data_IF_649375845761
#
_entry.id   IF_649375845761
#
_cell.length_a   1.000
_cell.length_b   1.000
_cell.length_c   1.000
_cell.angle_alpha   90.00
_cell.angle_beta   90.00
_cell.angle_gamma   90.00
#
_symmetry.space_group_name_H-M   'P 1'
#
loop_
_entity.id
_entity.type
_entity.pdbx_description
1 polymer ?
#
# COMPACT_ATOMS: atom_id res chain seq x y z
N UNK A 1 46.40 -47.32 20.12
CA UNK A 1 46.18 -46.36 21.00
C UNK A 1 47.00 -45.41 21.60
N UNK A 2 46.15 -44.13 22.50
CA UNK A 2 46.59 -42.80 22.13
C UNK A 2 47.21 -41.85 20.57
N UNK A 3 46.36 -41.23 20.48
CA UNK A 3 45.70 -40.03 20.93
C UNK A 3 46.40 -39.09 21.20
N UNK A 4 46.12 -37.83 20.02
CA UNK A 4 46.77 -36.54 20.12
C UNK A 4 45.83 -35.32 20.53
N UNK A 5 46.76 -34.87 21.35
CA UNK A 5 45.82 -33.49 22.58
C UNK A 5 45.40 -32.48 21.49
N UNK A 6 44.83 -31.38 21.25
CA UNK A 6 44.12 -30.09 20.73
C UNK A 6 44.68 -29.58 21.59
N UNK A 7 44.93 -27.82 21.36
CA UNK A 7 45.10 -27.31 22.61
C UNK A 7 44.20 -26.10 22.98
N UNK A 8 44.40 -25.64 23.49
CA UNK A 8 43.53 -24.74 24.86
C UNK A 8 43.00 -23.65 23.83
N UNK A 9 41.67 -22.99 24.01
CA UNK A 9 41.62 -22.12 23.80
C UNK A 9 41.32 -20.37 24.87
N UNK A 10 41.96 -19.22 24.45
CA UNK A 10 42.36 -18.44 25.27
C UNK A 10 41.37 -17.94 26.32
N UNK A 11 41.45 -16.95 27.34
CA UNK A 11 40.74 -16.56 28.50
C UNK A 11 39.86 -15.44 27.67
N UNK A 12 38.98 -15.72 28.54
CA UNK A 12 37.27 -14.08 28.28
C UNK A 12 38.16 -13.05 29.06
N UNK A 13 37.50 -11.76 28.16
CA UNK A 13 38.05 -10.36 29.21
C UNK A 13 36.96 -10.50 30.33
N UNK A 14 37.50 -9.91 31.65
CA UNK A 14 36.87 -9.59 32.68
C UNK A 14 35.93 -9.05 33.08
N UNK A 15 34.95 -8.94 34.13
CA UNK A 15 33.74 -8.44 34.75
C UNK A 15 34.65 -6.61 35.37
N UNK A 16 34.50 -5.75 34.56
CA UNK A 16 34.30 -4.45 35.23
C UNK A 16 33.52 -4.34 36.49
N UNK A 17 34.03 -3.72 37.69
CA UNK A 17 33.31 -3.32 38.95
C UNK A 17 32.86 -2.25 38.73
N UNK A 18 31.46 -1.85 39.08
CA UNK A 18 30.91 -0.61 39.51
C UNK A 18 31.35 0.46 40.67
N UNK A 19 31.83 1.03 40.60
CA UNK A 19 32.16 1.88 41.20
C UNK A 19 30.57 3.39 41.95
N UNK A 20 30.54 3.41 42.70
CA UNK A 20 29.68 4.39 42.88
C UNK A 20 30.11 5.48 43.49
N UNK A 21 29.50 7.12 42.81
CA UNK A 21 29.72 8.61 43.19
C UNK A 21 28.45 8.92 43.12
N UNK A 22 27.92 9.10 44.34
CA UNK A 22 26.34 10.61 43.96
C UNK A 22 27.27 11.64 44.51
N UNK A 23 27.00 12.99 43.74
CA UNK A 23 26.44 13.87 44.25
C UNK A 23 26.01 14.76 43.57
N UNK A 24 24.74 15.80 43.95
CA UNK A 24 24.19 16.66 43.53
C UNK A 24 24.89 18.01 42.37
N UNK A 25 23.71 18.17 41.57
CA UNK A 25 24.16 20.60 41.78
C UNK A 25 23.12 20.43 40.34
N UNK A 26 22.44 21.24 40.94
CA UNK A 26 21.37 22.60 40.13
C UNK A 26 20.81 22.62 39.04
N UNK A 27 19.77 22.84 39.17
CA UNK A 27 18.63 23.15 38.23
C UNK A 27 19.41 24.09 37.41
N UNK A 28 19.04 24.26 35.85
CA UNK A 28 19.23 25.70 35.19
C UNK A 28 17.86 25.24 34.34
N UNK A 29 16.41 26.34 34.21
CA UNK A 29 15.45 26.12 33.94
C UNK A 29 15.60 26.85 32.23
N UNK A 30 15.35 26.33 31.40
CA UNK A 30 14.91 26.93 30.01
C UNK A 30 13.50 27.03 29.52
N UNK A 31 13.21 28.47 29.66
CA UNK A 31 12.08 28.69 29.38
C UNK A 31 11.44 28.44 27.82
N UNK A 32 10.26 27.29 27.80
CA UNK A 32 9.83 27.56 26.57
C UNK A 32 9.13 28.86 26.34
N UNK A 33 9.46 28.98 24.94
CA UNK A 33 8.84 30.28 24.47
C UNK A 33 7.67 30.19 23.80
N UNK A 34 6.44 30.42 23.90
CA UNK A 34 5.64 29.51 23.47
C UNK A 34 5.10 30.90 22.49
N UNK A 35 5.37 30.57 21.04
CA UNK A 35 4.72 31.88 20.07
C UNK A 35 3.30 31.31 20.10
N UNK A 36 2.34 32.36 20.03
CA UNK A 36 1.06 32.42 19.84
C UNK A 36 1.19 32.69 18.51
N UNK A 37 0.83 31.54 17.57
CA UNK A 37 0.37 32.09 16.34
C UNK A 37 -1.08 32.50 16.10
N UNK A 38 -1.09 33.56 15.54
CA UNK A 38 -2.21 34.69 15.56
C UNK A 38 -3.01 33.77 14.05
N UNK A 39 -3.90 33.63 13.85
CA UNK A 39 -5.32 33.23 12.92
C UNK A 39 -5.30 34.60 11.92
N UNK A 40 -4.71 34.70 11.09
CA UNK A 40 -4.81 35.80 10.19
C UNK A 40 -6.36 35.29 9.05
N UNK A 41 -7.50 35.34 9.14
CA UNK A 41 -8.62 35.73 8.12
C UNK A 41 -8.27 36.20 7.10
N UNK A 42 -8.29 35.62 6.25
CA UNK A 42 -8.04 36.50 4.35
C UNK A 42 -9.69 35.59 4.39
N UNK A 43 -9.98 37.04 4.02
CA UNK A 43 -11.81 36.89 3.27
C UNK A 43 -11.59 36.74 1.39
N UNK A 44 -12.44 35.69 1.41
CA UNK A 44 -12.41 35.71 -0.05
C UNK A 44 -13.28 36.82 -0.67
N UNK A 45 -12.94 37.06 -1.92
CA UNK A 45 -13.74 37.80 -2.53
C UNK A 45 -14.47 36.75 -3.78
N UNK A 46 -15.45 36.84 -3.97
CA UNK A 46 -16.71 36.12 -4.33
C UNK A 46 -16.44 36.12 -5.93
N UNK A 47 -17.05 35.01 -6.42
CA UNK A 47 -17.20 34.83 -8.01
C UNK A 47 -17.81 35.74 -8.75
N UNK A 48 -17.20 36.57 -9.82
CA UNK A 48 -17.61 36.76 -11.19
C UNK A 48 -18.40 36.24 -12.33
N UNK A 49 -18.88 36.09 -12.97
CA UNK A 49 -19.23 35.70 -14.25
C UNK A 49 -18.36 36.28 -15.41
N UNK A 50 -17.95 35.52 -15.93
CA UNK A 50 -17.92 36.20 -17.54
C UNK A 50 -18.43 34.98 -18.49
N UNK A 51 -18.78 35.86 -19.58
CA UNK A 51 -19.47 35.10 -20.56
C UNK A 51 -18.71 34.45 -21.40
N UNK A 52 -19.28 34.21 -22.47
CA UNK A 52 -18.81 32.76 -23.62
C UNK A 52 -18.37 34.05 -25.03
N UNK A 53 -17.54 34.54 -24.95
CA UNK A 53 -17.90 35.15 -27.15
C UNK A 53 -17.14 33.99 -27.67
N UNK A 54 -18.24 33.66 -28.68
CA UNK A 54 -17.10 33.35 -30.10
C UNK A 54 -17.01 34.13 -30.78
N UNK A 55 -16.11 33.94 -31.45
CA UNK A 55 -15.70 34.26 -32.50
C UNK A 55 -15.36 33.76 -33.68
N UNK A 56 -15.43 33.90 -34.96
CA UNK A 56 -15.53 32.67 -36.25
C UNK A 56 -14.13 32.77 -36.75
N UNK A 57 -13.97 31.50 -37.73
CA UNK A 57 -13.14 31.37 -38.78
C UNK A 57 -13.10 32.54 -39.56
N UNK A 58 -11.45 32.52 -39.95
CA UNK A 58 -11.53 33.45 -41.40
C UNK A 58 -10.66 32.22 -42.53
N UNK A 59 -11.00 31.75 -43.03
CA UNK A 59 -10.32 31.56 -44.54
C UNK A 59 -9.50 32.12 -45.04
N UNK A 60 -8.19 31.23 -45.57
CA UNK A 60 -7.40 31.80 -46.82
C UNK A 60 -7.22 30.57 -47.58
N UNK A 61 -7.72 31.13 -49.00
CA UNK A 61 -7.29 29.82 -49.79
C UNK A 61 -5.64 29.68 -50.97
N UNK A 62 -5.42 28.49 -51.06
CA UNK A 62 -4.47 28.40 -52.13
C UNK A 62 -4.16 26.52 -52.42
N UNK A 63 -4.40 26.36 -53.74
CA UNK A 63 -4.69 25.38 -54.39
C UNK A 63 -3.27 24.58 -54.45
N UNK A 64 -3.39 23.30 -54.89
CA UNK A 64 -2.03 22.41 -54.83
C UNK A 64 -1.86 21.97 -56.09
N UNK A 65 -0.69 20.87 -56.13
CA UNK A 65 -0.05 19.89 -56.92
C UNK A 65 0.16 18.60 -56.71
N UNK A 66 0.38 17.51 -57.25
CA UNK A 66 -0.01 16.28 -57.13
C UNK A 66 0.30 14.99 -56.82
N UNK A 67 -0.43 13.90 -56.78
CA UNK A 67 0.18 12.90 -57.23
C UNK A 67 0.56 11.64 -56.10
N UNK A 68 0.37 10.79 -55.36
CA UNK A 68 0.24 9.29 -55.74
C UNK A 68 -0.84 8.58 -55.39
N UNK A 69 -2.33 7.72 -55.66
CA UNK A 69 -2.93 7.09 -55.58
C UNK A 69 -2.15 5.60 -55.40
N UNK A 70 -2.38 5.24 -54.10
CA UNK A 70 -2.93 3.11 -54.22
C UNK A 70 -3.86 3.14 -53.06
N UNK A 71 -4.63 2.50 -53.90
CA UNK A 71 -5.99 1.69 -53.62
C UNK A 71 -5.65 0.52 -53.31
N UNK A 72 -6.61 -0.07 -52.14
CA UNK A 72 -6.65 -1.40 -51.95
C UNK A 72 -7.67 -1.46 -51.07
N UNK A 73 -8.58 -2.33 -51.58
CA UNK A 73 -10.24 -2.54 -51.47
C UNK A 73 -10.03 -3.75 -50.50
N UNK A 74 -11.48 -3.62 -49.54
CA UNK A 74 -12.35 -4.00 -48.95
C UNK A 74 -12.59 -5.07 -49.14
N UNK A 75 -12.88 -6.47 -48.96
CA UNK A 75 -14.54 -7.50 -49.00
C UNK A 75 -15.34 -7.70 -48.06
N UNK A 76 -16.22 -7.64 -48.44
CA UNK A 76 -17.63 -8.18 -48.42
C UNK A 76 -18.03 -8.44 -46.94
N UNK A 77 -19.33 -8.21 -46.35
CA UNK A 77 -19.74 -9.33 -45.34
C UNK A 77 -20.91 -10.21 -45.62
N UNK A 78 -21.00 -11.08 -45.07
CA UNK A 78 -21.84 -12.72 -45.55
C UNK A 78 -22.88 -12.44 -44.54
N UNK A 79 -24.04 -11.80 -45.06
CA UNK A 79 -25.71 -11.91 -44.27
C UNK A 79 -25.89 -13.62 -43.79
N UNK A 80 -25.89 -14.26 -42.68
CA UNK A 80 -26.57 -15.71 -42.71
C UNK A 80 -27.74 -15.93 -42.23
N UNK A 81 -28.70 -16.37 -42.66
CA UNK A 81 -30.45 -16.26 -42.15
C UNK A 81 -30.97 -17.59 -41.09
N UNK A 82 -31.47 -16.83 -40.13
CA UNK A 82 -32.33 -17.12 -39.07
C UNK A 82 -33.41 -18.10 -39.82
N UNK A 83 -33.32 -19.35 -38.11
CA UNK A 83 -34.45 -20.09 -38.86
C UNK A 83 -35.07 -20.10 -36.77
N UNK A 84 -36.40 -20.78 -36.94
CA UNK A 84 -37.11 -20.71 -35.91
C UNK A 84 -37.11 -21.85 -34.69
N UNK A 85 -37.39 -21.48 -33.62
CA UNK A 85 -37.01 -22.09 -32.37
C UNK A 85 -37.68 -23.52 -31.74
N UNK A 86 -37.16 -24.15 -31.43
CA UNK A 86 -37.66 -25.32 -30.47
C UNK A 86 -37.31 -24.95 -29.27
N UNK A 87 -38.51 -25.49 -28.34
CA UNK A 87 -38.87 -25.63 -26.81
C UNK A 87 -38.26 -26.46 -26.39
N UNK A 88 -37.52 -26.27 -25.07
CA UNK A 88 -37.87 -26.74 -23.96
C UNK A 88 -36.84 -26.91 -22.40
N UNK A 89 -37.15 -26.53 -21.83
CA UNK A 89 -36.21 -26.66 -20.36
C UNK A 89 -35.77 -25.41 -19.40
N UNK A 90 -36.57 -24.91 -18.58
CA UNK A 90 -36.34 -24.31 -17.28
C UNK A 90 -35.64 -24.69 -16.86
N UNK A 91 -34.22 -24.48 -16.68
CA UNK A 91 -33.07 -24.12 -15.41
C UNK A 91 -33.15 -23.43 -15.19
N UNK A 92 -32.97 -23.55 -13.64
CA UNK A 92 -32.99 -22.30 -12.46
C UNK A 92 -31.52 -21.37 -12.99
N UNK A 93 -31.42 -20.47 -13.67
CA UNK A 93 -30.43 -19.51 -13.80
C UNK A 93 -30.01 -19.26 -12.10
N UNK A 94 -28.57 -20.01 -12.56
CA UNK A 94 -27.27 -19.90 -11.36
C UNK A 94 -26.75 -18.30 -11.61
N UNK A 95 -27.23 -16.80 -10.80
CA UNK A 95 -27.01 -15.91 -10.98
C UNK A 95 -25.64 -15.96 -11.85
N UNK A 96 -25.50 -15.65 -12.96
CA UNK A 96 -23.78 -15.15 -13.07
C UNK A 96 -23.57 -13.97 -12.67
N UNK A 97 -21.87 -14.36 -12.35
CA UNK A 97 -20.98 -13.34 -12.07
C UNK A 97 -21.32 -12.16 -12.43
N UNK A 98 -21.81 -10.92 -11.86
CA UNK A 98 -22.00 -9.99 -12.14
C UNK A 98 -21.20 -8.99 -12.65
N UNK A 99 -21.21 -8.89 -14.07
CA UNK A 99 -20.21 -7.57 -14.83
C UNK A 99 -19.73 -6.58 -13.96
N UNK A 100 -19.19 -5.79 -13.01
CA UNK A 100 -18.45 -5.15 -12.38
C UNK A 100 -18.83 -3.78 -13.74
N UNK A 101 -19.53 -2.82 -13.12
CA UNK A 101 -19.84 -1.89 -13.59
C UNK A 101 -18.59 -0.69 -13.71
N UNK A 102 -18.92 -0.38 -14.51
CA UNK A 102 -17.21 1.28 -14.72
C UNK A 102 -17.73 1.88 -13.14
N UNK A 103 -16.45 2.55 -12.21
CA UNK A 103 -16.73 3.26 -11.33
C UNK A 103 -17.58 3.07 -10.36
N UNK A 104 -18.59 2.49 -9.70
CA UNK A 104 -19.62 2.39 -8.84
C UNK A 104 -19.04 1.75 -7.54
N UNK A 105 -19.59 2.48 -6.15
CA UNK A 105 -19.66 1.70 -5.06
C UNK A 105 -19.89 -0.01 -5.38
N UNK A 106 -18.81 -0.66 -4.62
CA UNK A 106 -18.67 -2.25 -4.36
C UNK A 106 -19.16 -2.62 -3.00
N UNK A 107 -20.78 -2.42 -2.51
CA UNK A 107 -20.85 -3.14 -1.60
C UNK A 107 -20.48 -4.15 -0.98
N UNK A 108 -20.20 -4.04 0.48
CA UNK A 108 -19.95 -5.77 1.21
C UNK A 108 -21.20 -6.08 1.34
N UNK A 109 -20.44 -7.42 1.56
CA UNK A 109 -22.03 -8.66 1.64
C UNK A 109 -21.78 -8.39 3.41
N UNK A 110 -23.21 -7.88 3.82
CA UNK A 110 -23.51 -7.73 4.88
C UNK A 110 -23.17 -8.80 5.86
N UNK A 111 -24.19 -10.71 5.16
CA UNK A 111 -24.77 -11.26 6.03
C UNK A 111 -22.97 -12.03 6.04
N UNK A 112 -21.96 -12.17 5.18
CA UNK A 112 -20.76 -12.46 5.07
C UNK A 112 -19.73 -11.81 6.31
N UNK A 113 -19.92 -10.54 6.04
CA UNK A 113 -19.25 -9.63 7.06
C UNK A 113 -20.22 -9.94 8.56
N UNK A 114 -21.08 -9.96 8.26
CA UNK A 114 -21.85 -10.43 10.49
C UNK A 114 -21.21 -11.39 10.77
N UNK A 115 -21.13 -12.50 9.57
CA UNK A 115 -20.76 -13.94 10.22
C UNK A 115 -19.65 -13.41 10.68
N UNK A 116 -18.33 -12.75 9.92
CA UNK A 116 -17.01 -12.69 10.36
C UNK A 116 -16.90 -11.86 11.42
N UNK A 117 -17.61 -10.83 11.73
CA UNK A 117 -17.94 -10.36 13.09
C UNK A 117 -18.14 -11.07 14.56
N UNK A 118 -19.23 -12.22 14.10
CA UNK A 118 -19.85 -12.45 15.07
C UNK A 118 -18.75 -14.05 15.10
N UNK A 119 -17.87 -14.90 14.76
CA UNK A 119 -16.86 -15.40 14.42
C UNK A 119 -15.61 -14.89 15.48
N UNK A 120 -15.25 -13.87 14.83
CA UNK A 120 -14.28 -12.94 15.82
C UNK A 120 -14.75 -12.64 17.37
N UNK A 121 -15.75 -12.08 17.48
CA UNK A 121 -16.05 -12.45 18.95
C UNK A 121 -16.39 -13.55 19.59
N UNK A 122 -16.39 -14.19 18.88
CA UNK A 122 -16.19 -15.57 19.77
C UNK A 122 -15.04 -16.36 19.34
N UNK A 123 -13.97 -16.02 19.20
CA UNK A 123 -12.14 -15.63 19.04
C UNK A 123 -11.86 -15.62 20.15
N UNK A 124 -11.43 -16.82 20.71
CA UNK A 124 -10.68 -16.38 22.45
C UNK A 124 -9.21 -15.87 22.06
N UNK A 125 -8.76 -15.04 23.10
CA UNK A 125 -7.78 -14.30 22.90
C UNK A 125 -6.54 -14.81 23.39
N UNK A 126 -5.74 -15.36 22.74
CA UNK A 126 -4.44 -16.31 23.08
C UNK A 126 -3.16 -15.70 22.92
N UNK A 127 -2.83 -14.32 23.23
CA UNK A 127 -1.53 -13.35 22.72
C UNK A 127 -0.30 -14.14 22.90
N UNK A 128 0.65 -14.51 22.60
CA UNK A 128 1.99 -14.60 22.72
C UNK A 128 2.46 -13.90 24.22
N UNK A 129 2.95 -14.90 25.26
CA UNK A 129 3.36 -14.36 26.29
C UNK A 129 4.66 -13.67 26.34
N UNK A 130 5.27 -13.51 25.46
CA UNK A 130 7.06 -12.90 25.45
C UNK A 130 6.55 -11.85 24.03
N UNK A 131 5.89 -11.00 23.92
CA UNK A 131 5.52 -10.29 22.53
C UNK A 131 5.92 -9.31 23.24
N UNK A 132 6.51 -8.08 22.44
CA UNK A 132 6.07 -6.80 22.36
C UNK A 132 5.41 -6.29 22.43
N UNK A 133 4.91 -4.85 23.03
CA UNK A 133 3.86 -3.89 22.99
C UNK A 133 3.45 -3.19 22.00
N UNK A 134 3.91 -3.80 20.61
CA UNK A 134 3.00 -2.49 19.60
C UNK A 134 2.44 -3.57 18.86
N UNK A 135 0.76 -2.90 18.86
CA UNK A 135 -0.25 -3.30 18.58
C UNK A 135 -0.46 -3.62 16.99
N UNK A 136 0.83 -5.00 16.57
CA UNK A 136 0.72 -4.94 15.08
C UNK A 136 1.04 -6.99 15.05
N UNK A 137 0.62 -6.73 13.40
CA UNK A 137 0.83 -8.51 13.04
C UNK A 137 1.48 -7.64 11.85
N UNK A 138 2.35 -8.69 10.97
CA UNK A 138 3.14 -8.21 9.82
C UNK A 138 2.60 -9.51 8.85
N UNK A 139 2.23 -8.94 7.58
CA UNK A 139 2.78 -10.21 5.99
C UNK A 139 4.49 -9.51 5.65
N UNK A 140 5.14 -10.57 5.72
CA UNK A 140 6.78 -10.19 4.52
C UNK A 140 6.39 -11.11 3.43
N UNK A 141 6.58 -10.03 2.20
CA UNK A 141 6.39 -10.34 0.81
C UNK A 141 7.48 -9.94 0.25
N UNK A 142 7.75 -10.99 -0.81
CA UNK A 142 8.38 -11.01 -1.92
C UNK A 142 7.82 -10.45 -3.44
N UNK A 143 8.89 -9.51 -4.02
CA UNK A 143 8.44 -9.36 -5.23
C UNK A 143 7.80 -10.80 -6.04
N UNK A 144 7.05 -10.28 -6.48
CA UNK A 144 6.07 -11.21 -7.56
C UNK A 144 6.23 -11.14 -9.15
N UNK A 145 6.42 -9.61 -9.66
CA UNK A 145 6.26 -9.37 -10.75
C UNK A 145 5.87 -8.07 -10.92
N UNK A 146 5.70 -7.83 -12.56
CA UNK A 146 5.35 -6.48 -13.08
C UNK A 146 4.60 -6.52 -13.64
N UNK A 147 3.72 -5.27 -14.14
CA UNK A 147 2.33 -5.07 -15.22
C UNK A 147 2.06 -4.05 -15.04
N UNK A 148 1.81 -3.43 -16.36
CA UNK A 148 0.93 -1.94 -16.84
C UNK A 148 -0.43 -2.16 -16.12
N UNK A 149 -1.07 -3.07 -15.15
CA UNK A 149 -2.30 -3.50 -15.10
C UNK A 149 -2.45 -2.76 -13.80
N UNK A 150 -3.88 -2.63 -13.76
CA UNK A 150 -4.75 -2.28 -12.18
C UNK A 150 -5.82 -2.94 -12.20
N UNK A 151 -6.36 -3.48 -11.39
CA UNK A 151 -7.73 -4.06 -11.31
C UNK A 151 -9.09 -3.19 -10.48
N UNK A 152 -7.88 -2.31 -9.75
CA UNK A 152 -8.93 -1.53 -8.70
C UNK A 152 -9.19 -0.40 -10.31
N UNK A 153 -8.45 0.54 -10.37
CA UNK A 153 -8.64 1.48 -10.83
C UNK A 153 -8.72 1.21 -12.25
N UNK A 154 -8.23 0.17 -13.28
CA UNK A 154 -8.65 0.26 -14.61
C UNK A 154 -9.11 -1.32 -14.92
N UNK A 155 -10.05 -2.12 -14.40
CA UNK A 155 -11.00 -3.21 -14.12
C UNK A 155 -10.91 -3.59 -15.54
N UNK A 156 -10.37 -4.62 -15.94
CA UNK A 156 -10.65 -5.71 -16.97
C UNK A 156 -9.78 -4.97 -18.04
N UNK A 157 -9.00 -3.73 -18.17
CA UNK A 157 -7.89 -3.42 -19.27
C UNK A 157 -6.94 -3.46 -18.90
N UNK A 158 -6.27 -4.76 -19.80
CA UNK A 158 -5.02 -4.80 -19.48
C UNK A 158 -4.10 -3.70 -20.01
N UNK A 159 -3.08 -2.97 -19.43
CA UNK A 159 -1.85 -2.55 -19.86
C UNK A 159 -3.28 -0.95 -20.12
N UNK A 160 -3.74 -0.32 -19.20
CA UNK A 160 -4.54 0.94 -19.07
C UNK A 160 -3.89 1.77 -18.24
N UNK A 161 -2.40 0.67 -16.80
CA UNK A 161 -2.38 1.77 -15.48
C UNK A 161 -0.67 1.92 -16.29
N UNK A 162 0.12 2.71 -15.22
CA UNK A 162 1.55 2.76 -15.62
C UNK A 162 2.05 1.29 -14.74
N UNK A 163 3.06 0.96 -15.03
CA UNK A 163 3.72 -0.32 -14.66
C UNK A 163 3.85 -0.46 -13.46
N UNK A 164 3.17 -1.17 -12.81
CA UNK A 164 2.94 -1.63 -11.15
C UNK A 164 4.31 -2.63 -10.77
N UNK A 165 4.98 -3.02 -9.43
CA UNK A 165 5.53 -4.19 -9.04
C UNK A 165 4.71 -4.45 -8.04
N UNK A 166 4.50 -5.60 -8.18
CA UNK A 166 3.61 -6.58 -7.44
C UNK A 166 4.02 -7.79 -6.50
N UNK A 167 3.37 -7.54 -5.26
CA UNK A 167 3.36 -8.66 -4.13
C UNK A 167 2.47 -9.32 -3.62
N UNK A 168 3.06 -10.29 -2.59
CA UNK A 168 1.20 -11.32 -2.29
C UNK A 168 1.07 -12.02 -3.61
N UNK A 169 -0.49 -11.91 -3.79
CA UNK A 169 -0.75 -12.91 -5.08
C UNK A 169 -0.16 -13.02 -6.16
N UNK A 170 0.05 -13.67 -6.51
CA UNK A 170 0.98 -14.62 -7.92
C UNK A 170 0.55 -14.06 -9.12
N UNK A 171 -0.92 -14.18 -9.01
CA UNK A 171 -1.76 -14.44 -10.25
C UNK A 171 -2.74 -13.19 -10.41
N UNK A 172 -2.71 -12.13 -9.61
CA UNK A 172 -2.95 -10.82 -10.18
C UNK A 172 -2.75 -10.37 -11.11
N UNK A 173 -3.80 -9.33 -11.93
CA UNK A 173 -3.73 -8.95 -13.20
C UNK A 173 -5.05 -8.00 -13.17
N UNK A 174 -5.28 -7.21 -14.67
CA UNK A 174 -6.09 -6.05 -14.99
C UNK A 174 -7.56 -7.32 -14.94
N UNK A 175 -8.06 -8.38 -15.02
CA UNK A 175 -9.22 -9.44 -14.44
C UNK A 175 -9.11 -9.74 -13.38
N UNK A 176 -8.47 -9.63 -12.75
CA UNK A 176 -8.74 -9.80 -10.83
C UNK A 176 -9.81 -9.42 -10.36
N UNK A 177 -10.46 -10.21 -10.11
CA UNK A 177 -11.93 -10.14 -9.09
C UNK A 177 -11.44 -10.31 -7.74
N UNK A 178 -12.35 -10.16 -6.46
CA UNK A 178 -11.98 -10.84 -4.80
C UNK A 178 -11.83 -12.39 -5.30
N UNK A 179 -13.08 -13.03 -6.02
CA UNK A 179 -13.39 -14.71 -6.24
C UNK A 179 -12.27 -14.80 -6.73
N UNK A 180 -11.23 -14.44 -7.66
CA UNK A 180 -10.27 -14.73 -8.13
C UNK A 180 -8.83 -15.21 -6.91
N UNK A 181 -9.27 -14.03 -6.38
CA UNK A 181 -8.03 -13.96 -4.69
C UNK A 181 -8.39 -15.41 -4.12
N UNK A 182 -9.35 -15.73 -3.67
CA UNK A 182 -9.94 -17.13 -2.97
C UNK A 182 -9.06 -18.05 -3.64
N UNK A 183 -9.80 -18.17 -5.38
CA UNK A 183 -9.26 -19.84 -6.06
C UNK A 183 -7.50 -19.40 -6.30
N UNK A 184 -6.87 -18.31 -6.63
CA UNK A 184 -5.70 -18.81 -6.39
C UNK A 184 -4.58 -18.39 -5.68
N UNK A 185 -4.87 -19.01 -4.74
CA UNK A 185 -4.06 -19.08 -3.56
C UNK A 185 -2.64 -18.58 -3.41
N UNK A 186 -2.11 -18.87 -4.49
CA UNK A 186 -0.35 -18.79 -4.62
C UNK A 186 -0.09 -17.79 -3.96
N UNK A 187 0.82 -17.36 -2.64
CA UNK A 187 1.00 -16.13 -2.61
C UNK A 187 2.53 -15.76 -2.42
N UNK A 188 3.41 -14.57 -2.54
CA UNK A 188 4.82 -14.40 -2.24
C UNK A 188 5.02 -13.99 -0.60
N UNK A 189 3.75 -13.53 -0.34
CA UNK A 189 4.06 -13.22 1.22
C UNK A 189 4.02 -14.50 2.15
N UNK A 190 4.40 -14.17 3.66
CA UNK A 190 4.11 -14.91 4.98
C UNK A 190 3.68 -13.85 5.90
N UNK A 191 2.39 -14.74 6.13
CA UNK A 191 1.82 -16.12 6.18
C UNK A 191 1.46 -16.33 4.88
N UNK A 192 1.34 -17.63 4.40
CA UNK A 192 0.42 -18.14 2.80
C UNK A 192 -0.68 -18.19 3.33
N UNK A 193 -1.48 -17.81 4.36
CA UNK A 193 -2.96 -17.73 3.95
C UNK A 193 -3.09 -16.09 3.98
N UNK A 194 -2.28 -15.63 3.78
CA UNK A 194 -2.80 -14.26 2.80
C UNK A 194 -2.84 -14.60 1.35
N UNK A 195 -3.54 -14.08 0.96
CA UNK A 195 -3.97 -14.49 -0.57
C UNK A 195 -4.25 -13.15 -1.20
N UNK A 196 -3.65 -11.26 -0.36
CA UNK A 196 -4.63 -10.50 -0.57
C UNK A 196 -3.19 -10.21 -2.10
N UNK A 197 -3.18 -8.99 -2.84
CA UNK A 197 -2.16 -8.84 -3.51
C UNK A 197 -1.85 -7.42 -3.17
N UNK A 198 -0.55 -6.82 -3.72
CA UNK A 198 -0.47 -5.36 -2.95
C UNK A 198 0.54 -4.75 -4.19
N UNK A 199 0.74 -3.83 -4.46
CA UNK A 199 1.70 -3.28 -5.65
C UNK A 199 1.13 -1.61 -5.61
N UNK A 200 2.40 -1.13 -5.92
CA UNK A 200 3.25 -0.05 -6.04
C UNK A 200 3.42 0.26 -7.66
N UNK A 201 4.22 1.91 -7.54
CA UNK A 201 4.43 2.16 -9.13
C UNK A 201 6.11 1.48 -9.24
N UNK A 202 6.23 0.96 -10.38
CA UNK A 202 7.62 0.46 -10.40
C UNK A 202 8.41 1.67 -10.79
N UNK A 203 9.92 1.61 -9.42
CA UNK A 203 10.87 2.38 -9.53
C UNK A 203 11.49 2.21 -10.73
N UNK A 204 12.27 2.84 -11.10
CA UNK A 204 13.76 2.89 -12.32
C UNK A 204 14.55 3.92 -11.86
N UNK A 205 15.49 3.51 -12.47
CA UNK A 205 17.29 4.31 -12.52
C UNK A 205 17.10 5.28 -13.51
N UNK A 206 17.03 6.37 -13.00
CA UNK A 206 17.01 7.22 -14.11
C UNK A 206 17.57 7.42 -15.30
N UNK A 207 19.12 7.30 -15.81
CA UNK A 207 19.43 7.16 -16.35
C UNK A 207 20.16 5.83 -17.19
N UNK A 208 20.04 4.71 -16.81
CA UNK A 208 19.95 3.03 -17.48
C UNK A 208 18.16 3.00 -17.12
N UNK A 209 17.52 3.75 -17.14
CA UNK A 209 15.81 2.96 -17.21
C UNK A 209 15.66 1.51 -17.01
N UNK A 210 16.47 1.17 -16.44
CA UNK A 210 16.45 -0.22 -15.55
C UNK A 210 15.53 -0.07 -14.23
N UNK A 211 14.12 -1.32 -14.08
CA UNK A 211 13.57 -1.69 -13.03
C UNK A 211 14.13 -1.87 -11.96
N UNK A 212 13.85 -0.92 -10.92
CA UNK A 212 14.59 -1.42 -9.75
C UNK A 212 13.54 -1.98 -8.77
N UNK A 213 13.50 -3.55 -8.44
CA UNK A 213 12.68 -4.58 -7.72
C UNK A 213 13.19 -4.21 -6.33
N UNK A 214 11.90 -4.60 -5.48
CA UNK A 214 11.64 -4.50 -3.88
C UNK A 214 12.57 -5.78 -3.55
N UNK A 215 13.36 -5.78 -2.72
CA UNK A 215 13.70 -6.70 -2.07
C UNK A 215 13.50 -7.00 -0.94
N UNK A 216 12.98 -6.35 0.01
CA UNK A 216 11.80 -6.14 0.38
C UNK A 216 10.47 -5.67 0.81
N UNK A 217 9.31 -6.57 1.33
CA UNK A 217 8.05 -5.43 1.22
C UNK A 217 7.40 -6.38 2.42
N UNK A 218 6.96 -5.26 3.48
CA UNK A 218 6.30 -6.05 4.28
C UNK A 218 4.82 -4.92 4.62
N UNK A 219 3.91 -5.93 4.76
CA UNK A 219 2.70 -5.60 4.63
C UNK A 219 2.73 -5.30 6.63
N UNK A 220 2.43 -4.30 7.28
CA UNK A 220 2.17 -3.82 8.81
C UNK A 220 0.36 -3.92 8.60
N UNK A 221 -0.07 -5.04 9.16
CA UNK A 221 -1.59 -5.00 10.30
C UNK A 221 -1.04 -4.08 11.49
N UNK A 222 -1.99 -3.07 11.46
CA UNK A 222 -2.01 -2.33 12.86
C UNK A 222 -2.26 -1.62 13.50
N UNK A 223 -2.77 -1.13 14.57
CA UNK A 223 -3.37 -0.01 15.13
C UNK A 223 -2.11 1.16 15.66
N UNK A 224 -2.76 2.26 15.01
CA UNK A 224 -1.94 3.36 14.86
C UNK A 224 -1.99 4.60 16.39
N UNK A 225 -3.06 3.81 16.99
CA UNK A 225 -3.47 4.77 18.64
C UNK A 225 -2.90 3.80 19.64
N UNK A 226 -2.74 4.75 20.50
CA UNK A 226 -2.66 4.56 21.83
C UNK A 226 -3.78 3.68 22.79
N UNK A 227 -4.86 3.21 22.05
CA UNK A 227 -5.61 2.61 22.49
C UNK A 227 -6.24 1.13 21.30
N UNK A 228 -6.62 -0.08 21.47
CA UNK A 228 -6.80 -0.66 20.50
C UNK A 228 -8.19 -1.03 20.33
N UNK A 229 -9.34 -0.29 21.40
CA UNK A 229 -10.78 -0.86 21.40
C UNK A 229 -11.44 -0.83 20.18
N UNK A 230 -12.15 -1.66 20.16
CA UNK A 230 -12.91 -1.80 19.41
C UNK A 230 -12.56 -2.07 17.89
N UNK A 231 -11.35 -2.74 17.39
CA UNK A 231 -10.69 -3.09 16.31
C UNK A 231 -11.57 -4.35 15.92
N UNK A 232 -11.64 -3.49 14.68
CA UNK A 232 -12.26 -5.63 14.23
C UNK A 232 -11.74 -5.71 12.70
N UNK A 233 -10.96 -7.09 12.64
CA UNK A 233 -11.04 -7.41 11.18
C UNK A 233 -11.50 -6.92 10.12
N UNK A 234 -10.49 -6.96 8.57
CA UNK A 234 -10.59 -6.38 7.45
C UNK A 234 -11.43 -7.04 6.59
N UNK A 235 -12.64 -6.62 6.35
CA UNK A 235 -13.36 -8.13 5.83
C UNK A 235 -12.96 -7.64 4.11
N UNK A 236 -12.79 -9.28 3.64
CA UNK A 236 -11.98 -9.65 2.41
C UNK A 236 -12.99 -8.58 1.06
N UNK A 237 -12.02 -8.50 0.14
CA UNK A 237 -12.56 -7.71 -0.68
C UNK A 237 -11.92 -6.14 -0.80
N UNK A 238 -12.06 -5.88 0.42
CA UNK A 238 -11.64 -4.32 1.01
C UNK A 238 -10.30 -3.88 -0.53
N UNK A 239 -10.78 -2.56 -0.87
CA UNK A 239 -9.84 -2.12 -2.01
C UNK A 239 -9.44 -1.36 -1.44
N UNK A 240 -8.07 -0.48 -1.32
CA UNK A 240 -7.52 0.57 -0.58
C UNK A 240 -6.17 1.52 -2.07
N UNK A 241 -6.56 2.37 -1.68
CA UNK A 241 -5.56 3.55 -2.61
C UNK A 241 -4.93 4.55 -1.45
N UNK A 242 -3.52 4.29 -0.89
CA UNK A 242 -2.90 5.20 -0.18
C UNK A 242 -1.97 5.98 -1.15
N UNK A 243 -1.47 7.46 -0.98
CA UNK A 243 -0.98 8.14 -1.87
C UNK A 243 -1.77 8.81 -3.16
N UNK A 244 -0.80 9.34 -4.12
CA UNK A 244 -1.76 9.96 -5.09
C UNK A 244 -0.37 9.84 -6.78
N UNK A 245 -0.80 8.61 -7.67
CA UNK A 245 -0.30 8.77 -8.83
C UNK A 245 -0.02 10.04 -9.45
N UNK A 246 -0.84 11.12 -9.11
CA UNK A 246 -0.60 12.41 -10.12
C UNK A 246 -0.11 13.25 -9.42
N UNK A 247 0.47 13.26 -8.28
CA UNK A 247 1.21 14.05 -7.31
C UNK A 247 2.71 14.21 -8.08
N UNK A 248 2.61 15.52 -8.29
CA UNK A 248 3.88 15.73 -9.07
C UNK A 248 4.99 17.09 -8.28
N UNK A 249 4.50 17.47 -6.96
CA UNK A 249 5.37 18.60 -5.98
C UNK A 249 6.05 17.50 -5.07
N UNK A 250 7.75 17.81 -5.05
CA UNK A 250 8.72 16.98 -4.29
C UNK A 250 7.74 17.54 -2.85
N UNK A 251 7.83 15.77 -1.98
CA UNK A 251 7.37 15.73 -0.47
C UNK A 251 8.71 16.60 0.40
N UNK A 252 8.04 17.73 0.90
CA UNK A 252 9.38 18.43 1.91
C UNK A 252 10.09 17.46 2.94
N UNK A 253 11.38 17.81 3.29
CA UNK A 253 11.91 17.40 3.66
C UNK A 253 11.65 16.80 5.10
N UNK A 254 11.31 15.61 5.67
CA UNK A 254 11.22 15.62 7.37
C UNK A 254 9.32 15.30 7.04
N UNK A 255 8.63 14.95 6.04
CA UNK A 255 7.54 15.35 5.87
C UNK A 255 7.33 13.25 5.96
N UNK A 256 6.32 12.96 6.04
CA UNK A 256 5.79 11.63 5.91
C UNK A 256 5.74 11.31 4.37
N UNK A 257 5.93 9.90 3.81
CA UNK A 257 5.38 9.85 2.34
C UNK A 257 6.84 10.37 1.59
N UNK A 258 7.87 9.88 2.57
CA UNK A 258 9.56 10.51 1.82
C UNK A 258 10.40 8.92 1.51
N UNK A 259 10.85 9.02 0.28
CA UNK A 259 11.70 8.13 0.43
C UNK A 259 12.93 8.51 1.28
N UNK A 260 13.55 7.27 1.84
CA UNK A 260 14.83 7.42 2.90
C UNK A 260 15.75 6.41 3.04
N UNK A 261 16.77 6.25 3.87
CA UNK A 261 18.00 5.74 3.50
C UNK A 261 17.81 4.86 4.87
N UNK A 262 17.48 3.32 4.98
CA UNK A 262 17.82 2.28 6.65
C UNK A 262 18.39 1.38 5.93
N UNK A 263 18.81 0.92 7.03
CA UNK A 263 19.49 -0.49 7.18
C UNK A 263 18.92 -1.30 8.98
N UNK A 264 18.40 -2.49 7.87
CA UNK A 264 18.20 -2.99 9.22
C UNK A 264 18.56 -4.47 9.77
N UNK A 265 19.79 -3.93 10.73
CA UNK A 265 20.84 -4.96 11.29
C UNK A 265 21.84 -4.48 12.50
N UNK A 266 22.76 -5.12 12.95
CA UNK A 266 23.25 -5.13 14.44
C UNK A 266 24.26 -3.17 13.84
N UNK A 267 23.84 -2.71 14.64
CA UNK A 267 24.05 -1.02 14.32
C UNK A 267 23.23 -0.43 13.51
N UNK A 268 21.95 -0.62 13.74
CA UNK A 268 20.91 0.12 12.92
C UNK A 268 21.49 1.49 13.31
N UNK A 269 21.01 2.44 11.71
CA UNK A 269 21.36 3.25 11.21
C UNK A 269 20.05 3.85 10.97
N UNK A 270 19.13 4.37 11.96
CA UNK A 270 18.12 5.45 12.01
C UNK A 270 18.25 6.68 11.02
N UNK A 271 17.83 6.48 9.99
CA UNK A 271 17.25 7.55 8.44
C UNK A 271 18.24 8.55 8.30
N UNK A 272 19.68 8.57 8.17
CA UNK A 272 20.62 9.23 8.19
C UNK A 272 21.02 9.87 6.67
N UNK A 273 20.34 9.21 5.60
CA UNK A 273 20.76 10.03 4.14
C UNK A 273 19.06 10.35 3.84
N UNK A 274 18.78 11.59 4.20
CA UNK A 274 17.85 12.75 3.83
C UNK A 274 18.30 13.15 2.26
N UNK A 275 17.39 13.37 1.19
CA UNK A 275 18.00 13.89 -0.13
C UNK A 275 18.31 15.22 0.47
N UNK A 276 18.96 15.68 -1.08
CA UNK A 276 19.67 17.49 -0.47
C UNK A 276 18.35 17.96 -1.54
N UNK A 277 17.35 17.18 -2.54
CA UNK A 277 16.31 17.85 -3.54
C UNK A 277 15.07 17.73 -2.72
N UNK A 278 14.90 16.68 -1.62
CA UNK A 278 13.73 16.49 -1.09
C UNK A 278 13.05 15.17 -2.36
N UNK A 279 13.45 14.29 -3.02
CA UNK A 279 12.77 13.68 -3.91
C UNK A 279 13.73 12.14 -3.68
N UNK A 280 14.90 12.09 -3.90
CA UNK A 280 16.01 10.69 -3.86
C UNK A 280 16.87 10.86 -2.82
N UNK A 281 17.36 10.18 -1.58
CA UNK A 281 18.23 10.34 -0.90
C UNK A 281 19.37 9.47 -1.82
N UNK A 282 20.12 9.40 -1.05
CA UNK A 282 21.86 8.74 -1.79
C UNK A 282 22.34 7.96 -0.64
N UNK A 283 22.10 6.82 -0.55
CA UNK A 283 22.44 6.02 0.91
C UNK A 283 23.90 5.47 0.93
N UNK A 284 24.55 5.93 1.89
CA UNK A 284 26.00 5.25 2.48
C UNK A 284 25.62 4.24 2.92
N UNK A 285 26.62 3.13 2.88
CA UNK A 285 26.60 1.76 3.21
C UNK A 285 27.03 1.82 4.69
N UNK A 286 26.09 0.97 5.29
CA UNK A 286 25.44 -0.61 4.79
C UNK A 286 24.06 -0.14 4.25
N UNK A 287 23.22 1.13 4.75
CA UNK A 287 21.77 1.75 4.23
C UNK A 287 21.53 1.32 2.87
N UNK A 288 20.30 0.92 2.33
CA UNK A 288 19.22 0.96 1.33
C UNK A 288 18.42 1.97 1.17
N UNK A 289 17.87 2.24 -0.22
CA UNK A 289 16.84 3.35 -0.43
C UNK A 289 15.09 2.27 0.26
N UNK A 290 14.40 3.26 1.14
CA UNK A 290 13.02 2.60 1.74
C UNK A 290 12.29 3.68 1.17
N UNK A 291 10.83 3.03 1.75
CA UNK A 291 9.75 3.65 1.75
C UNK A 291 8.57 3.11 2.42
N UNK A 292 8.30 4.05 3.36
CA UNK A 292 6.81 3.79 3.97
C UNK A 292 5.58 4.31 3.77
N UNK A 293 4.90 3.74 3.15
CA UNK A 293 3.10 4.16 3.01
C UNK A 293 1.93 3.47 3.77
N UNK A 294 1.48 4.54 4.63
CA UNK A 294 0.72 4.55 5.39
C UNK A 294 -1.02 4.33 5.03
N UNK A 295 -1.90 3.23 5.01
CA UNK A 295 -3.41 3.29 4.82
C UNK A 295 -4.26 4.02 5.85
N UNK A 296 -5.24 4.51 5.65
CA UNK A 296 -6.51 4.80 6.41
C UNK A 296 -6.46 3.29 7.79
N UNK A 297 -7.03 4.20 8.57
CA UNK A 297 -7.21 3.11 9.44
C UNK A 297 -9.40 2.79 10.34
N UNK A 298 -10.11 3.79 9.30
CA UNK A 298 -11.43 3.90 9.45
C UNK A 298 -11.82 3.32 8.31
N UNK A 299 -13.63 2.77 7.95
CA UNK A 299 -14.22 1.92 7.41
C UNK A 299 -15.41 2.32 7.36
N UNK A 300 -16.05 2.79 6.43
CA UNK A 300 -17.56 3.25 6.55
C UNK A 300 -18.89 2.35 6.64
N UNK A 301 -18.62 0.56 6.64
CA UNK A 301 -19.20 -0.35 7.28
C UNK A 301 -19.96 -1.12 6.14
N UNK A 302 -19.76 -0.34 4.80
CA UNK A 302 -20.53 -0.32 4.22
C UNK A 302 -20.23 -0.82 2.90
N UNK A 303 -19.02 -0.03 2.18
CA UNK A 303 -18.76 -0.22 0.76
C UNK A 303 -17.05 -0.90 0.77
N UNK A 304 -16.67 -2.04 0.04
CA UNK A 304 -15.24 -2.70 -0.16
C UNK A 304 -14.32 -2.02 -0.87
N UNK A 305 -15.51 -0.71 -1.46
CA UNK A 305 -14.62 0.20 -2.86
C UNK A 305 -15.37 1.32 -2.72
N UNK A 306 -15.05 2.31 -3.69
CA UNK A 306 -15.62 3.68 -3.81
C UNK A 306 -15.14 4.04 -5.21
N UNK A 307 -16.25 5.20 -5.58
CA UNK A 307 -15.82 5.11 -7.42
C UNK A 307 -14.07 5.94 -7.51
N UNK A 308 -13.77 6.69 -6.83
CA UNK A 308 -12.49 7.01 -6.47
C UNK A 308 -11.43 6.10 -5.48
N UNK A 309 -11.80 5.29 -4.98
CA UNK A 309 -10.85 4.49 -4.25
C UNK A 309 -10.86 4.62 -2.94
N UNK A 310 -11.38 5.83 -2.52
CA UNK A 310 -10.71 6.53 -1.21
C UNK A 310 -11.72 6.88 0.02
N UNK A 311 -12.63 7.21 -0.71
CA UNK A 311 -14.13 7.75 -0.16
C UNK A 311 -14.66 6.89 1.14
N UNK A 312 -14.63 5.85 0.76
CA UNK A 312 -14.96 4.68 1.74
C UNK A 312 -14.35 4.14 2.85
N UNK A 313 -13.20 5.06 2.68
CA UNK A 313 -12.14 4.92 4.02
C UNK A 313 -11.69 6.28 4.84
N UNK A 314 -11.25 6.30 5.78
CA UNK A 314 -10.43 7.26 6.36
C UNK A 314 -9.32 7.52 6.90
N UNK A 315 -8.51 8.31 7.61
CA UNK A 315 -7.64 8.11 8.70
C UNK A 315 -8.69 8.34 9.98
N UNK A 316 -8.57 8.03 11.16
CA UNK A 316 -8.78 8.47 12.52
C UNK A 316 -8.06 9.15 13.39
N UNK A 317 -8.25 9.30 14.42
CA UNK A 317 -7.34 10.04 15.61
C UNK A 317 -7.47 8.84 16.44
N UNK A 318 -6.18 9.56 17.61
CA UNK A 318 -7.02 9.30 18.89
C UNK A 318 -8.20 8.97 19.45
N UNK A 319 -8.86 10.00 18.99
CA UNK A 319 -10.49 10.18 19.60
C UNK A 319 -11.35 9.14 19.03
N UNK A 320 -10.90 9.07 17.88
CA UNK A 320 -11.67 8.00 17.30
C UNK A 320 -12.08 7.73 15.64
N UNK A 321 -12.69 6.84 15.07
CA UNK A 321 -13.14 7.23 13.83
C UNK A 321 -14.20 8.28 13.35
N UNK A 322 -13.92 8.84 12.33
CA UNK A 322 -14.77 9.50 12.34
C UNK A 322 -16.48 9.06 11.83
N UNK A 323 -17.52 9.81 12.28
CA UNK A 323 -18.75 9.54 12.24
C UNK A 323 -19.15 8.43 10.65
N UNK A 324 -18.56 9.06 10.02
CA UNK A 324 -19.07 9.02 8.55
C UNK A 324 -18.23 7.52 8.13
N UNK A 325 -17.12 6.93 8.98
CA UNK A 325 -16.34 6.24 8.75
C UNK A 325 -16.55 4.96 10.25
N UNK A 326 -17.26 4.63 10.59
CA UNK A 326 -17.50 4.27 12.41
C UNK A 326 -17.06 3.10 12.75
N UNK A 327 -16.55 2.21 11.62
CA UNK A 327 -15.68 0.86 11.93
C UNK A 327 -14.39 0.98 11.88
N UNK A 328 -13.94 0.93 12.84
CA UNK A 328 -12.12 0.46 12.76
C UNK A 328 -11.28 -0.85 12.58
N UNK A 329 -10.27 -0.61 11.87
CA UNK A 329 -9.91 -1.37 11.48
C UNK A 329 -8.16 -1.77 11.39
N UNK A 330 -7.66 -2.34 11.15
CA UNK A 330 -6.08 -2.89 11.29
C UNK A 330 -5.83 -2.13 10.09
N UNK A 331 -4.60 -0.66 10.24
CA UNK A 331 -4.48 0.08 9.57
C UNK A 331 -3.41 -0.55 8.68
N UNK A 332 -3.46 -0.80 7.41
CA UNK A 332 -2.08 -1.34 6.13
C UNK A 332 -1.09 0.03 6.54
N UNK A 333 0.22 -0.87 6.44
CA UNK A 333 1.35 0.22 6.03
C UNK A 333 2.58 -0.60 5.51
N UNK A 334 2.75 -0.01 4.18
CA UNK A 334 3.95 -0.94 3.26
C UNK A 334 5.11 -0.40 3.67
N UNK A 335 5.66 -1.32 4.29
CA UNK A 335 7.34 -0.97 4.36
C UNK A 335 8.04 -1.06 3.22
N UNK A 336 9.00 -0.92 2.36
CA UNK A 336 9.10 -1.28 1.09
C UNK A 336 10.55 -1.04 1.18
N UNK A 337 11.10 -1.89 0.90
CA UNK A 337 12.94 -2.20 0.76
C UNK A 337 13.66 -2.30 -1.12
N UNK A 338 14.27 -1.21 -1.27
CA UNK A 338 14.96 -1.39 -2.62
C UNK A 338 15.92 -1.73 -2.67
N UNK A 339 16.78 -2.66 -2.71
CA UNK A 339 18.10 -3.06 -2.59
C UNK A 339 19.15 -1.86 -3.26
N UNK A 340 18.69 -0.53 -3.74
CA UNK A 340 19.32 0.42 -4.55
C UNK A 340 19.74 1.47 -3.52
N UNK A 341 21.10 1.79 -3.81
CA UNK A 341 21.32 3.11 -2.93
C UNK A 341 21.52 4.54 -3.31
N UNK A 342 20.49 4.79 -4.30
CA UNK A 342 20.71 6.38 -4.56
C UNK A 342 21.92 6.20 -5.73
N UNK A 343 21.64 7.24 -6.93
CA UNK A 343 22.59 7.56 -8.18
C UNK A 343 22.11 9.37 -8.22
N UNK A 344 23.72 9.59 -8.99
CA UNK A 344 23.63 10.87 -9.43
C UNK A 344 22.20 11.31 -9.74
N UNK A 345 22.36 10.57 -10.85
CA UNK A 345 20.16 10.76 -12.09
C UNK A 345 19.65 10.19 -11.31
N UNK A 346 19.33 9.97 -10.18
CA UNK A 346 18.01 9.74 -9.47
C UNK A 346 17.21 8.41 -9.98
N UNK A 347 16.53 8.30 -9.52
CA UNK A 347 15.03 7.84 -9.37
C UNK A 347 13.93 8.39 -10.52
N UNK A 348 12.92 7.64 -10.78
CA UNK A 348 11.71 8.00 -11.17
C UNK A 348 10.44 6.86 -10.70
N UNK A 349 9.67 6.89 -10.39
CA UNK A 349 8.29 6.01 -10.80
C UNK A 349 7.92 5.87 -11.77
N UNK A 350 7.13 4.59 -12.28
CA UNK A 350 6.41 4.57 -13.68
C UNK A 350 5.43 5.49 -13.62
N UNK A 351 4.51 6.46 -12.37
CA UNK A 351 3.61 7.15 -12.45
C UNK A 351 3.78 8.38 -12.94
N UNK A 352 5.02 8.32 -12.87
CA UNK A 352 5.55 10.35 -13.07
C UNK A 352 7.07 10.05 -13.63
N UNK A 353 7.30 9.38 -15.27
CA UNK A 353 7.55 8.80 -15.94
C UNK A 353 9.39 9.92 -15.94
N UNK A 354 8.46 11.24 -16.63
CA UNK A 354 8.64 12.42 -16.98
C UNK A 354 9.65 13.66 -16.02
N UNK A 355 8.44 13.94 -15.07
CA UNK A 355 8.68 14.38 -13.93
C UNK A 355 9.61 14.50 -13.06
N UNK A 356 9.62 12.87 -12.80
CA UNK A 356 10.33 12.53 -11.66
C UNK A 356 10.51 12.30 -10.51
N UNK A 357 9.28 13.06 -10.38
CA UNK A 357 8.67 12.73 -9.43
C UNK A 357 8.47 12.08 -7.67
N UNK A 358 8.96 11.99 -6.66
CA UNK A 358 9.36 10.91 -5.36
C UNK A 358 7.66 10.70 -5.51
N UNK A 359 6.84 11.84 -5.29
CA UNK A 359 5.68 12.38 -4.57
C UNK A 359 4.35 11.69 -5.20
N UNK A 360 4.67 10.98 -6.37
CA UNK A 360 3.49 10.07 -7.11
C UNK A 360 3.63 8.81 -6.71
N UNK A 361 4.22 8.10 -5.83
CA UNK A 361 4.41 6.92 -4.55
C UNK A 361 3.00 6.91 -4.24
N UNK A 362 2.27 5.95 -4.50
CA UNK A 362 0.99 5.43 -4.06
C UNK A 362 1.17 3.91 -3.96
N UNK A 363 0.19 3.31 -3.30
CA UNK A 363 -0.04 1.62 -3.27
C UNK A 363 -1.36 1.50 -3.13
N UNK A 364 -1.67 0.09 -3.22
CA UNK A 364 -2.61 -0.77 -3.73
C UNK A 364 -2.71 -1.36 -3.18
N UNK A 365 -3.71 -2.11 -2.67
CA UNK A 365 -4.30 -2.91 -1.40
C UNK A 365 -5.33 -3.78 -1.73
N UNK A 366 -5.63 -5.25 -2.45
CA UNK A 366 -6.72 -5.50 -2.48
C UNK A 366 -6.60 -7.10 -1.59
N UNK A 367 -7.48 -6.74 -0.36
CA UNK A 367 -7.43 -7.40 0.33
C UNK A 367 -8.20 -8.82 0.23
N UNK A 368 -7.48 -10.29 0.83
CA UNK A 368 -8.04 -11.81 0.88
C UNK A 368 -7.02 -12.38 1.62
N UNK A 369 -7.84 -12.49 3.06
CA UNK A 369 -7.23 -13.71 4.25
C UNK A 369 -7.79 -14.66 4.06
N UNK A 370 -7.21 -15.78 4.71
CA UNK A 370 -8.50 -16.64 5.57
C UNK A 370 -8.89 -15.57 6.70
N UNK A 371 -10.48 -16.20 7.00
CA UNK A 371 -10.60 -15.16 7.68
C UNK A 371 -10.43 -15.61 9.58
N UNK A 372 -10.40 -17.11 9.43
CA UNK A 372 -10.08 -17.26 10.86
C UNK A 372 -8.97 -17.11 11.20
N UNK A 373 -7.44 -16.92 10.94
CA UNK A 373 -6.32 -16.72 10.50
C UNK A 373 -6.38 -14.90 10.90
N UNK A 374 -7.05 -14.11 10.10
CA UNK A 374 -7.34 -12.25 10.41
C UNK A 374 -7.88 -12.37 11.48
N UNK A 375 -9.09 -12.86 12.18
CA UNK A 375 -9.39 -12.87 13.38
C UNK A 375 -8.45 -13.25 14.52
N UNK A 376 -8.02 -14.40 14.20
CA UNK A 376 -7.02 -14.82 15.48
C UNK A 376 -5.90 -13.86 15.56
N UNK A 377 -5.16 -12.95 14.33
CA UNK A 377 -4.32 -12.22 14.54
C UNK A 377 -4.75 -10.77 15.36
N UNK A 378 -5.73 -10.46 14.63
CA UNK A 378 -6.46 -9.44 15.04
C UNK A 378 -6.98 -9.43 16.50
N UNK A 379 -7.37 -10.14 17.03
CA UNK A 379 -7.55 -10.53 18.18
C UNK A 379 -6.32 -10.61 19.26
N UNK A 380 -5.46 -11.12 19.22
CA UNK A 380 -4.30 -11.50 19.43
C UNK A 380 -3.22 -10.42 19.70
N UNK A 381 -2.69 -9.93 18.09
CA UNK A 381 -1.90 -8.90 18.45
C UNK A 381 -2.10 -7.78 18.36
N UNK A 382 -3.49 -7.13 17.74
CA UNK A 382 -4.00 -5.90 17.43
C UNK A 382 -4.86 -5.52 18.98
N UNK A 383 -5.53 -5.90 19.10
CA UNK A 383 -6.45 -6.22 19.99
C UNK A 383 -5.83 -6.55 21.93
N UNK A 384 -4.97 -6.89 22.03
CA UNK A 384 -3.79 -7.21 22.80
C UNK A 384 -2.81 -6.89 23.13
N UNK A 385 -2.84 -5.81 22.51
CA UNK A 385 -1.20 -4.83 21.84
C UNK A 385 -0.13 -5.54 21.73
N UNK A 386 0.15 -6.75 21.27
CA UNK A 386 1.51 -7.29 20.94
C UNK A 386 1.83 -7.47 19.29
N UNK A 387 2.70 -7.30 19.86
CA UNK A 387 3.75 -7.29 18.57
C UNK A 387 4.38 -8.92 18.02
N UNK A 388 3.37 -8.89 16.73
CA UNK A 388 3.29 -10.28 16.10
C UNK A 388 4.47 -10.05 14.56
N UNK A 389 5.05 -11.30 14.36
CA UNK A 389 5.67 -11.40 13.18
C UNK A 389 4.45 -12.38 12.08
N UNK A 390 5.33 -12.95 10.93
CA UNK A 390 4.21 -13.55 9.93
C UNK A 390 3.48 -14.75 10.56
N UNK A 391 3.68 -15.71 11.99
CA UNK A 391 3.16 -16.65 11.86
C UNK A 391 1.90 -16.55 12.93
N UNK A 392 2.14 -14.81 13.43
CA UNK A 392 1.21 -14.30 14.56
C UNK A 392 1.42 -14.35 16.20
N UNK A 393 2.90 -14.84 16.28
CA UNK A 393 3.74 -14.73 17.59
C UNK A 393 5.02 -14.92 17.47
N UNK A 394 5.29 -13.64 18.34
CA UNK A 394 6.86 -13.02 18.07
C UNK A 394 7.43 -13.11 19.57
N UNK A 395 8.10 -14.35 19.77
CA UNK A 395 8.90 -14.75 21.26
C UNK A 395 10.21 -13.88 21.30
N UNK A 396 10.66 -13.21 20.59
CA UNK A 396 11.89 -12.24 20.22
C UNK A 396 11.71 -10.85 20.14
N UNK A 397 10.79 -10.50 20.44
CA UNK A 397 10.35 -9.20 20.04
C UNK A 397 11.23 -8.37 21.63
N UNK A 398 12.49 -8.07 21.52
CA UNK A 398 13.38 -7.67 23.21
C UNK A 398 13.54 -6.09 22.85
#
# INVERSE_FOLDING_TARGET
MSSSAFPEPPPSPGRHARRPRGAAVAAAGVAVAVIAGAAVWMTRPAAGKQASETAAVRSETGTPAPGIASSVSAPASISVSASPPAKAATTAATKAPQVVAKGGWIPVDQAVWGKQLADYQRTKADPPGNAGNLPEFRADCKYSHRKPDDPIVAPGLPGASHMHSFVGNKAVDAHTTAGDLMKFTATTCKPVVDHSAYWVPTLYEAASRTPVETTGFRVYYRSLRSNSTGVVPIPNGLRMIAGDAKKKVPTPRGAQGQFYCAFYGPGDIDGYARSENGNWPICGEPASLHFMLQFPDCWDGENLDSPNHKDHVAFGTNEGCPAAHPVRIPALTFDIAYGAKGSKAGYYLSSDPDGRSASSMHGDAFVMWDADAMNQRVRNCIAQRRTCNNDGYDPFSY
#
